data_IF_155660723146
#
_entry.id   IF_155660723146
#
_cell.length_a   1.000
_cell.length_b   1.000
_cell.length_c   1.000
_cell.angle_alpha   90.00
_cell.angle_beta   90.00
_cell.angle_gamma   90.00
#
_symmetry.space_group_name_H-M   'P 1'
#
loop_
_entity.id
_entity.type
_entity.pdbx_description
1 polymer ?
#
# COMPACT_ATOMS: atom_id res chain seq x y z
N UNK A 1 -40.06 36.37 14.29
CA UNK A 1 -38.67 35.45 14.96
C UNK A 1 -37.75 34.09 13.73
N UNK A 2 -37.15 34.50 13.16
CA UNK A 2 -36.50 34.17 12.52
C UNK A 2 -35.40 33.01 13.01
N UNK A 3 -35.67 31.83 12.70
CA UNK A 3 -34.82 30.42 13.44
C UNK A 3 -33.96 30.47 12.27
N UNK A 4 -32.74 30.79 12.52
CA UNK A 4 -31.03 30.58 11.96
C UNK A 4 -30.98 28.94 12.07
N UNK A 5 -31.00 28.39 11.48
CA UNK A 5 -30.94 27.20 11.60
C UNK A 5 -29.03 27.28 11.37
N UNK A 6 -28.41 26.31 12.61
CA UNK A 6 -26.68 26.75 12.17
C UNK A 6 -26.36 25.52 11.88
N UNK A 7 -26.53 25.10 10.23
CA UNK A 7 -25.87 24.54 9.68
C UNK A 7 -23.77 24.22 10.47
N UNK A 8 -24.13 22.82 10.59
CA UNK A 8 -23.09 22.22 11.39
C UNK A 8 -21.75 22.49 10.27
N UNK A 9 -20.88 22.89 9.81
CA UNK A 9 -20.11 23.18 8.95
C UNK A 9 -19.25 21.89 9.11
N UNK A 10 -19.93 20.76 8.27
CA UNK A 10 -19.00 19.29 8.13
C UNK A 10 -17.41 19.78 7.50
N UNK A 11 -16.35 19.37 8.20
CA UNK A 11 -14.76 19.77 8.26
C UNK A 11 -14.42 18.70 7.71
N UNK A 12 -13.98 18.80 5.99
CA UNK A 12 -13.63 17.68 4.94
C UNK A 12 -12.33 17.42 5.73
N UNK A 13 -11.99 16.23 5.85
CA UNK A 13 -10.36 16.03 6.33
C UNK A 13 -9.73 16.58 5.57
N UNK A 14 -8.42 16.95 5.74
CA UNK A 14 -7.31 17.15 4.94
C UNK A 14 -6.06 16.33 5.13
N UNK A 15 -4.66 16.17 4.17
CA UNK A 15 -3.99 15.64 4.42
C UNK A 15 -3.05 16.27 5.12
N UNK A 16 -2.29 15.86 5.99
CA UNK A 16 -1.29 16.89 6.82
C UNK A 16 -0.36 17.77 6.31
N UNK A 17 -0.20 18.92 6.55
CA UNK A 17 1.06 19.60 6.40
C UNK A 17 1.74 19.53 7.68
N UNK A 18 3.10 19.62 7.33
CA UNK A 18 4.33 19.26 8.28
C UNK A 18 4.84 20.59 8.21
N UNK A 19 5.37 21.28 9.68
CA UNK A 19 6.16 22.37 10.04
C UNK A 19 7.67 22.15 9.65
N UNK A 20 8.70 20.85 9.59
CA UNK A 20 9.59 20.41 9.85
C UNK A 20 9.61 18.62 8.60
N UNK A 21 11.18 18.57 8.28
CA UNK A 21 10.90 17.41 7.95
C UNK A 21 11.28 16.29 8.90
N UNK A 22 11.43 16.37 10.24
CA UNK A 22 11.76 15.76 11.38
C UNK A 22 10.11 15.55 11.23
N UNK A 23 9.11 16.67 11.35
CA UNK A 23 7.89 16.24 11.74
C UNK A 23 7.26 15.72 10.83
N UNK A 24 7.41 15.58 10.03
CA UNK A 24 7.25 14.47 8.45
C UNK A 24 8.16 13.05 8.60
N UNK A 25 9.04 12.75 8.60
CA UNK A 25 9.45 11.91 8.99
C UNK A 25 9.13 11.14 10.33
N UNK A 26 8.72 11.61 11.37
CA UNK A 26 7.91 11.09 12.85
C UNK A 26 7.03 10.53 11.87
N UNK A 27 5.86 11.36 10.96
CA UNK A 27 4.49 11.27 11.30
C UNK A 27 5.09 9.69 9.81
N UNK A 28 5.47 9.83 8.86
CA UNK A 28 5.56 8.69 7.94
C UNK A 28 6.40 6.98 8.81
N UNK A 29 7.28 7.72 9.43
CA UNK A 29 7.43 6.60 10.40
C UNK A 29 6.13 5.96 11.05
N UNK A 30 5.53 6.70 11.87
CA UNK A 30 4.37 6.18 12.74
C UNK A 30 3.04 5.25 11.61
N UNK A 31 3.02 6.30 10.44
CA UNK A 31 1.91 5.72 9.58
C UNK A 31 2.25 4.16 8.64
N UNK A 32 3.70 4.02 8.75
CA UNK A 32 4.55 3.13 8.91
C UNK A 32 4.06 1.79 9.62
N UNK A 33 4.28 2.06 11.10
CA UNK A 33 4.29 1.01 11.83
C UNK A 33 2.86 0.65 12.07
N UNK A 34 1.58 1.30 11.63
CA UNK A 34 0.63 1.23 11.89
C UNK A 34 -0.10 0.63 10.29
N UNK A 35 0.56 0.41 9.61
CA UNK A 35 0.34 0.17 7.98
C UNK A 35 0.60 -1.57 8.42
N UNK A 36 1.58 -2.08 9.08
CA UNK A 36 2.39 -3.50 9.52
C UNK A 36 1.88 -3.68 10.31
N UNK A 37 0.87 -3.28 11.43
CA UNK A 37 -0.05 -3.86 12.49
C UNK A 37 -1.45 -3.89 12.26
N UNK A 38 -1.54 -3.01 10.84
CA UNK A 38 -3.51 -3.93 10.12
C UNK A 38 -2.63 -4.59 9.19
N UNK A 39 -1.42 -5.00 8.33
CA UNK A 39 -1.08 -6.31 7.96
C UNK A 39 -1.53 -7.38 8.62
N UNK A 40 -0.62 -7.44 9.65
CA UNK A 40 -0.94 -8.86 10.85
C UNK A 40 -2.36 -8.61 11.27
N UNK A 41 -2.69 -7.63 11.77
CA UNK A 41 -4.70 -7.70 11.98
C UNK A 41 -5.35 -8.61 10.89
N UNK A 42 -5.27 -8.23 10.29
CA UNK A 42 -6.22 -9.03 8.81
C UNK A 42 -5.03 -10.05 8.05
N UNK A 43 -4.30 -10.44 8.66
CA UNK A 43 -3.70 -11.55 8.40
C UNK A 43 -2.78 -12.14 6.94
N UNK A 44 -1.85 -10.65 6.32
CA UNK A 44 -1.20 -10.16 5.28
C UNK A 44 -0.11 -10.77 5.38
N UNK A 45 0.47 -11.11 6.86
CA UNK A 45 1.78 -11.44 6.83
C UNK A 45 1.97 -13.16 6.49
N UNK A 46 3.26 -13.48 5.88
CA UNK A 46 3.62 -14.97 5.78
C UNK A 46 5.26 -15.34 5.75
N UNK A 47 5.55 -15.71 7.23
CA UNK A 47 6.82 -15.87 7.77
C UNK A 47 7.34 -14.44 7.85
N UNK A 48 8.64 -14.37 6.81
CA UNK A 48 9.51 -12.87 6.40
C UNK A 48 9.15 -12.41 5.61
N UNK A 49 8.35 -12.51 4.65
CA UNK A 49 7.77 -11.87 3.63
C UNK A 49 7.13 -10.99 3.72
N UNK A 50 6.93 -10.03 2.32
CA UNK A 50 6.46 -8.73 2.95
C UNK A 50 7.26 -7.94 3.32
N UNK A 51 6.53 -6.18 2.98
CA UNK A 51 7.61 -5.37 3.15
C UNK A 51 6.83 -4.20 2.36
N UNK A 52 6.92 -3.13 3.77
CA UNK A 52 6.34 -1.29 3.19
C UNK A 52 7.58 -0.33 3.61
N UNK A 53 7.93 -0.05 2.56
CA UNK A 53 8.32 1.16 2.56
C UNK A 53 7.90 2.86 2.29
N UNK A 54 8.47 3.74 2.96
CA UNK A 54 8.52 4.90 3.27
C UNK A 54 9.68 5.76 2.47
N UNK A 55 9.33 6.93 1.85
CA UNK A 55 10.88 7.29 1.37
C UNK A 55 11.05 8.67 2.49
N UNK A 56 12.19 8.86 2.56
CA UNK A 56 12.54 10.03 3.90
C UNK A 56 12.32 11.19 2.88
N UNK A 57 11.58 12.25 3.79
CA UNK A 57 11.34 13.68 3.86
C UNK A 57 12.69 14.80 3.03
N UNK A 58 13.42 14.15 3.82
CA UNK A 58 15.42 14.89 3.63
C UNK A 58 15.94 14.14 2.52
N UNK A 59 16.16 13.47 3.01
CA UNK A 59 16.89 12.27 2.15
C UNK A 59 16.15 11.42 0.93
N UNK A 60 15.72 11.92 0.08
CA UNK A 60 14.93 11.55 -0.94
C UNK A 60 15.26 9.95 -1.46
N UNK A 61 16.89 9.80 -1.54
CA UNK A 61 17.02 8.68 -2.02
C UNK A 61 17.03 7.58 -1.00
N UNK A 62 16.34 7.70 0.49
CA UNK A 62 16.16 6.99 1.10
C UNK A 62 15.02 6.33 1.57
N UNK A 63 14.52 5.09 2.33
CA UNK A 63 13.74 4.62 2.94
C UNK A 63 13.39 4.08 3.88
N UNK A 64 12.72 4.13 4.59
CA UNK A 64 12.33 3.74 5.72
C UNK A 64 11.42 2.15 5.57
N UNK A 65 11.84 1.22 6.28
CA UNK A 65 11.56 -0.15 5.84
C UNK A 65 11.44 -1.03 7.39
N UNK A 66 10.72 -2.23 7.30
CA UNK A 66 10.80 -2.81 8.38
C UNK A 66 12.22 -3.51 8.44
N UNK A 67 12.31 -3.95 9.93
CA UNK A 67 13.68 -5.02 9.95
C UNK A 67 13.30 -6.34 9.50
N UNK A 68 14.00 -7.01 8.63
CA UNK A 68 13.85 -8.17 8.30
C UNK A 68 14.13 -9.33 9.30
N UNK A 69 13.00 -10.20 9.42
CA UNK A 69 12.33 -11.20 10.21
C UNK A 69 12.00 -10.74 11.82
N UNK A 70 11.45 -9.64 11.77
CA UNK A 70 10.15 -8.89 13.07
C UNK A 70 8.65 -9.31 12.39
N UNK A 71 8.30 -9.58 13.27
CA UNK A 71 6.68 -10.09 12.95
C UNK A 71 6.35 -8.75 12.87
N UNK A 72 5.71 -8.90 12.04
CA UNK A 72 4.68 -7.29 11.25
C UNK A 72 3.42 -6.91 12.74
N UNK A 73 2.86 -7.47 13.70
CA UNK A 73 2.46 -7.25 14.78
C UNK A 73 2.91 -6.86 15.20
N UNK A 74 4.59 -6.74 15.72
CA UNK A 74 5.23 -6.08 16.18
C UNK A 74 6.07 -4.85 16.38
N UNK A 75 6.11 -4.81 15.22
CA UNK A 75 6.86 -3.42 14.75
C UNK A 75 6.46 -1.86 15.39
N UNK A 76 7.65 -1.31 15.65
CA UNK A 76 7.28 -0.01 16.05
C UNK A 76 7.78 1.30 15.38
N UNK A 77 7.59 2.53 15.23
CA UNK A 77 8.27 3.60 14.61
C UNK A 77 9.84 3.48 14.56
N UNK A 78 10.22 3.32 15.98
CA UNK A 78 11.57 3.06 16.22
C UNK A 78 11.94 2.12 15.95
N UNK A 79 11.34 0.70 15.70
CA UNK A 79 12.29 -0.54 15.41
C UNK A 79 12.16 -0.70 13.81
N UNK A 80 12.31 0.89 13.14
CA UNK A 80 12.45 0.83 11.31
C UNK A 80 13.91 1.17 11.15
N UNK A 81 14.00 0.59 10.12
CA UNK A 81 15.40 0.84 9.56
C UNK A 81 15.31 1.74 8.50
N UNK A 82 16.78 2.74 8.06
CA UNK A 82 16.33 3.25 7.20
C UNK A 82 17.61 2.68 6.14
N UNK A 83 17.04 2.71 5.01
CA UNK A 83 17.90 1.61 3.75
C UNK A 83 18.12 3.05 2.47
N UNK A 84 19.36 3.00 2.05
CA UNK A 84 20.01 3.58 0.88
C UNK A 84 19.28 2.61 -0.32
N UNK A 85 19.50 3.45 -1.86
CA UNK A 85 18.87 2.81 -3.05
C UNK A 85 19.62 1.37 -3.12
N UNK A 86 20.84 1.36 -2.60
CA UNK A 86 21.91 0.54 -2.87
C UNK A 86 21.47 -0.68 -2.12
N UNK A 87 20.42 -0.72 -0.63
CA UNK A 87 20.01 -1.69 0.17
C UNK A 87 20.76 -1.65 1.40
N UNK A 88 21.52 -0.47 1.23
CA UNK A 88 22.66 -0.46 2.50
C UNK A 88 21.72 0.16 3.90
N UNK A 89 21.66 -0.57 4.76
CA UNK A 89 21.53 0.00 6.33
C UNK A 89 22.04 1.11 6.74
N UNK A 90 21.95 2.54 6.89
CA UNK A 90 22.18 3.13 7.33
C UNK A 90 22.50 3.85 8.02
N UNK A 91 20.48 3.57 8.84
CA UNK A 91 20.28 3.61 10.70
C UNK A 91 19.52 2.72 10.55
N UNK A 92 19.46 2.12 12.01
CA UNK A 92 19.30 1.02 12.56
C UNK A 92 20.43 -0.37 12.75
N UNK A 93 20.03 -1.24 13.18
CA UNK A 93 20.72 -2.02 13.88
C UNK A 93 20.20 -3.34 13.82
N UNK A 94 19.63 -3.60 12.62
CA UNK A 94 18.76 -5.29 11.46
C UNK A 94 18.92 -4.97 10.77
N UNK A 95 19.14 -6.27 9.94
CA UNK A 95 19.25 -6.36 8.11
C UNK A 95 17.77 -6.09 7.73
N UNK A 96 18.20 -5.41 5.71
CA UNK A 96 16.95 -5.42 5.58
C UNK A 96 16.86 -6.81 4.74
N UNK A 97 15.52 -7.58 4.10
CA UNK A 97 15.63 -8.11 3.34
C UNK A 97 15.78 -7.25 1.87
N UNK A 98 17.19 -7.52 1.24
CA UNK A 98 18.07 -6.91 0.49
C UNK A 98 17.22 -7.63 -1.66
N UNK A 99 16.65 -8.67 -1.42
CA UNK A 99 15.82 -9.15 -2.15
C UNK A 99 14.92 -8.54 -2.45
N UNK A 100 13.84 -8.38 -1.66
CA UNK A 100 12.87 -7.52 -1.33
C UNK A 100 12.50 -6.45 -1.73
N UNK A 101 13.60 -5.68 -1.09
CA UNK A 101 14.09 -4.46 -1.11
C UNK A 101 14.33 -3.79 -2.51
N UNK A 102 15.13 -4.53 -3.80
CA UNK A 102 15.26 -4.15 -4.98
C UNK A 102 14.18 -3.75 -5.39
N UNK A 103 13.12 -4.63 -5.64
CA UNK A 103 12.13 -4.41 -5.81
C UNK A 103 11.37 -2.40 -5.75
N UNK A 104 11.42 -1.98 -4.27
CA UNK A 104 10.46 -1.02 -3.69
C UNK A 104 11.74 -0.27 -4.33
N UNK A 105 13.30 -0.27 -4.17
CA UNK A 105 13.98 0.92 -4.67
C UNK A 105 13.92 1.34 -6.33
N UNK A 106 13.71 0.18 -7.33
CA UNK A 106 13.73 0.63 -8.79
C UNK A 106 12.26 1.16 -8.81
N UNK A 107 11.24 0.68 -8.06
CA UNK A 107 9.96 1.40 -8.55
C UNK A 107 9.84 3.22 -7.81
N UNK A 108 10.72 3.32 -6.56
CA UNK A 108 10.86 4.43 -5.88
C UNK A 108 11.86 5.59 -7.03
N UNK A 109 12.73 4.38 -7.50
CA UNK A 109 13.81 5.44 -8.71
C UNK A 109 12.88 5.86 -9.97
N UNK A 110 11.90 5.03 -10.14
CA UNK A 110 11.07 4.84 -11.98
C UNK A 110 10.25 6.08 -11.25
N UNK A 111 9.67 6.40 -10.10
CA UNK A 111 8.71 7.27 -9.43
C UNK A 111 8.58 7.86 -8.48
N UNK A 112 9.39 9.08 -8.80
CA UNK A 112 9.76 10.02 -7.39
C UNK A 112 8.36 10.26 -7.23
N UNK A 113 7.49 10.50 -7.79
CA UNK A 113 6.18 10.41 -7.08
C UNK A 113 5.59 10.02 -6.06
N UNK A 114 6.32 8.67 -5.78
CA UNK A 114 5.27 7.71 -5.06
C UNK A 114 6.47 7.46 -3.82
N UNK A 115 5.82 8.12 -2.26
CA UNK A 115 6.02 8.12 -1.36
C UNK A 115 6.29 7.17 -0.63
N UNK A 116 5.55 5.69 -0.90
CA UNK A 116 5.37 5.29 -0.14
C UNK A 116 4.92 3.54 -1.19
N UNK A 117 5.30 2.41 -0.81
CA UNK A 117 5.33 1.03 -1.61
C UNK A 117 4.86 0.26 -0.70
N UNK A 118 3.73 -0.89 -1.00
CA UNK A 118 3.37 -1.71 -0.35
C UNK A 118 2.97 -3.51 -0.74
N UNK A 119 4.11 -4.13 -0.30
CA UNK A 119 4.04 -5.80 -0.46
C UNK A 119 3.91 -6.51 0.40
N UNK A 120 2.75 -7.79 -0.16
CA UNK A 120 2.85 -8.44 1.09
C UNK A 120 2.07 -10.16 0.36
N UNK A 121 2.18 -11.24 0.54
CA UNK A 121 2.23 -12.62 0.05
C UNK A 121 0.37 -12.82 0.79
N UNK A 122 -0.38 -11.56 0.69
CA UNK A 122 -1.76 -12.19 1.08
C UNK A 122 -2.28 -13.23 0.77
N UNK A 123 -3.46 -13.82 1.29
CA UNK A 123 -3.70 -14.64 0.85
C UNK A 123 -4.86 -14.36 -0.43
N UNK A 124 -5.67 -13.57 -0.37
CA UNK A 124 -6.81 -13.59 -1.57
C UNK A 124 -5.94 -13.22 -2.85
N UNK A 125 -4.94 -11.91 -2.23
CA UNK A 125 -4.02 -11.80 -3.52
C UNK A 125 -3.10 -12.38 -4.30
N UNK A 126 -2.36 -13.69 -3.34
CA UNK A 126 -1.50 -14.58 -4.36
C UNK A 126 -2.47 -15.71 -5.05
N UNK A 127 -3.93 -15.79 -4.11
CA UNK A 127 -4.19 -16.87 -5.34
C UNK A 127 -4.86 -15.69 -6.60
N UNK A 128 -5.75 -14.74 -6.28
CA UNK A 128 -5.80 -13.87 -7.26
C UNK A 128 -4.74 -13.68 -8.54
N UNK A 129 -3.38 -13.84 -7.97
CA UNK A 129 -2.46 -13.15 -8.84
C UNK A 129 -2.14 -14.67 -10.09
N UNK A 130 -2.22 -15.75 -9.01
CA UNK A 130 -2.66 -16.70 -10.05
C UNK A 130 -3.16 -17.08 -11.63
N UNK A 131 -3.99 -16.66 -11.21
CA UNK A 131 -5.12 -16.42 -12.37
C UNK A 131 -4.73 -15.38 -13.73
N UNK A 132 -3.62 -14.65 -13.43
CA UNK A 132 -2.77 -14.07 -14.35
C UNK A 132 -3.58 -13.01 -15.61
N UNK A 133 -4.88 -12.22 -14.60
CA UNK A 133 -5.70 -11.53 -15.05
C UNK A 133 -5.55 -10.28 -13.99
N UNK A 134 -6.39 -9.03 -14.69
CA UNK A 134 -6.21 -7.79 -13.58
C UNK A 134 -8.16 -8.28 -12.90
N UNK A 135 -7.86 -7.15 -11.75
CA UNK A 135 -9.15 -7.67 -11.22
C UNK A 135 -10.21 -6.68 -12.14
N UNK A 136 -11.75 -7.34 -11.76
CA UNK A 136 -13.18 -6.98 -12.82
C UNK A 136 -13.44 -5.55 -11.89
N UNK A 137 -14.27 -4.92 -12.83
CA UNK A 137 -15.09 -4.13 -11.57
C UNK A 137 -16.71 -4.40 -11.43
N UNK A 138 -16.50 -5.52 -10.32
CA UNK A 138 -17.51 -6.04 -9.92
C UNK A 138 -18.21 -5.64 -8.37
N UNK A 139 -17.37 -4.74 -7.90
CA UNK A 139 -18.03 -4.17 -7.38
C UNK A 139 -17.50 -2.67 -7.06
N UNK A 140 -18.14 -1.84 -6.28
CA UNK A 140 -17.54 0.10 -6.03
C UNK A 140 -16.64 -0.37 -5.28
N UNK A 141 -16.00 -0.87 -4.80
CA UNK A 141 -14.62 -1.18 -4.12
C UNK A 141 -13.28 -1.03 -5.17
N UNK A 142 -13.83 -2.40 -6.10
CA UNK A 142 -12.84 -2.63 -7.30
C UNK A 142 -12.73 -1.09 -7.84
N UNK A 143 -14.04 -0.78 -7.79
CA UNK A 143 -13.93 0.98 -8.60
C UNK A 143 -12.59 1.63 -8.94
N UNK A 144 -11.79 1.21 -7.81
CA UNK A 144 -10.88 2.41 -7.11
C UNK A 144 -9.49 1.96 -8.01
N UNK A 145 -9.65 0.58 -8.83
CA UNK A 145 -8.18 0.26 -9.68
C UNK A 145 -9.01 0.30 -11.03
N UNK A 146 -9.81 0.97 -11.26
CA UNK A 146 -10.53 1.02 -12.58
C UNK A 146 -9.37 1.69 -13.90
N UNK A 147 -8.90 1.45 -14.52
CA UNK A 147 -7.95 1.48 -15.55
C UNK A 147 -6.45 2.21 -14.66
N UNK A 148 -6.57 1.56 -13.86
CA UNK A 148 -5.20 2.47 -13.03
C UNK A 148 -4.45 0.77 -12.04
N UNK A 149 -4.52 -0.24 -12.08
CA UNK A 149 -3.91 -1.35 -11.82
C UNK A 149 -3.03 -1.68 -13.26
N UNK A 150 -1.98 -2.32 -13.34
CA UNK A 150 -1.31 -3.26 -13.59
C UNK A 150 -1.17 -4.88 -13.95
N UNK A 151 -0.61 -5.47 -14.60
CA UNK A 151 -0.46 -6.72 -14.81
C UNK A 151 1.17 -7.26 -15.00
N UNK A 152 2.21 -7.90 -14.24
CA UNK A 152 2.86 -8.39 -14.34
C UNK A 152 2.91 -10.15 -15.10
N UNK A 153 2.07 -9.83 -16.09
CA UNK A 153 2.11 -11.29 -16.78
C UNK A 153 3.37 -12.68 -17.09
N UNK A 154 4.09 -12.65 -16.10
CA UNK A 154 5.42 -13.19 -16.41
C UNK A 154 5.92 -13.63 -14.45
N UNK A 155 6.29 -14.72 -14.44
CA UNK A 155 6.85 -15.41 -13.21
C UNK A 155 8.74 -15.70 -13.37
N UNK A 156 9.53 -15.50 -12.53
CA UNK A 156 10.82 -15.35 -13.21
C UNK A 156 11.55 -16.46 -11.67
N UNK A 157 10.69 -16.77 -10.84
CA UNK A 157 11.25 -17.53 -9.88
C UNK A 157 10.76 -16.43 -8.60
N UNK A 158 12.11 -16.42 -7.42
CA UNK A 158 12.23 -15.55 -6.57
C UNK A 158 13.32 -14.76 -6.43
N UNK A 159 13.15 -13.20 -6.48
CA UNK A 159 13.25 -12.14 -7.04
C UNK A 159 14.50 -11.69 -6.27
N UNK A 160 15.73 -11.99 -7.02
CA UNK A 160 17.35 -11.83 -6.46
C UNK A 160 17.92 -10.97 -7.15
N UNK A 161 17.10 -10.35 -8.41
CA UNK A 161 17.89 -9.47 -9.44
C UNK A 161 17.47 -8.23 -9.88
N UNK A 162 18.46 -6.82 -9.89
CA UNK A 162 17.93 -5.95 -9.65
C UNK A 162 17.02 -5.78 -11.14
N UNK A 163 16.94 -6.51 -12.01
CA UNK A 163 16.52 -6.59 -13.22
C UNK A 163 14.54 -6.61 -13.57
N UNK A 164 14.27 -7.51 -12.51
CA UNK A 164 13.52 -7.93 -12.10
C UNK A 164 12.57 -6.65 -11.46
N UNK A 165 13.46 -6.17 -10.41
CA UNK A 165 12.43 -4.52 -10.02
C UNK A 165 12.56 -3.80 -10.89
N UNK A 166 13.60 -3.77 -12.22
CA UNK A 166 13.33 -2.82 -13.17
C UNK A 166 12.12 -3.38 -13.90
N UNK A 167 11.58 -4.68 -14.43
CA UNK A 167 10.22 -5.09 -14.81
C UNK A 167 9.25 -4.87 -14.16
N UNK A 168 9.36 -4.70 -12.80
CA UNK A 168 7.87 -4.25 -11.91
C UNK A 168 7.78 -2.72 -12.39
N UNK A 169 8.62 -2.30 -12.06
CA UNK A 169 8.94 -0.71 -11.56
C UNK A 169 8.24 -0.57 -13.33
N UNK A 170 8.29 -1.16 -14.78
CA UNK A 170 8.24 -0.59 -15.78
C UNK A 170 6.81 -0.94 -16.49
N UNK A 171 6.22 -2.07 -15.68
CA UNK A 171 4.83 -2.52 -16.17
C UNK A 171 4.02 -1.83 -15.00
N UNK A 172 4.49 -1.23 -13.76
CA UNK A 172 3.46 -0.38 -12.97
C UNK A 172 3.53 0.68 -13.67
N UNK A 173 4.23 1.20 -14.59
CA UNK A 173 4.24 2.62 -15.22
C UNK A 173 3.97 3.58 -14.15
N UNK A 174 2.23 4.22 -14.43
CA UNK A 174 1.91 5.35 -13.91
C UNK A 174 1.03 5.10 -12.64
N UNK A 175 0.54 3.63 -13.02
CA UNK A 175 -0.59 3.23 -12.08
C UNK A 175 -0.28 2.96 -10.44
N UNK A 176 -1.88 2.81 -10.09
CA UNK A 176 -1.29 2.90 -8.58
C UNK A 176 -1.22 1.43 -7.68
N UNK A 177 -1.53 0.52 -8.77
CA UNK A 177 -1.51 -1.17 -8.49
C UNK A 177 -0.79 -2.17 -9.44
N UNK A 178 -0.13 -3.08 -9.20
CA UNK A 178 -0.04 -4.09 -9.88
C UNK A 178 -0.21 -5.34 -9.45
N UNK A 179 -0.40 -6.25 -10.02
CA UNK A 179 -0.91 -7.60 -9.61
C UNK A 179 0.21 -8.59 -10.46
N UNK A 180 1.36 -8.90 -9.36
CA UNK A 180 1.95 -9.85 -10.07
C UNK A 180 1.93 -11.14 -9.85
N UNK A 181 1.93 -11.90 -11.23
CA UNK A 181 1.63 -12.98 -11.92
C UNK A 181 1.86 -14.05 -10.35
N UNK A 182 1.57 -15.11 -10.05
CA UNK A 182 1.97 -16.28 -8.96
C UNK A 182 2.78 -15.79 -7.55
N UNK A 183 2.36 -14.15 -7.34
CA UNK A 183 3.65 -13.87 -6.64
C UNK A 183 2.66 -13.18 -5.45
N UNK A 184 2.06 -12.10 -5.76
CA UNK A 184 0.72 -11.44 -5.16
C UNK A 184 0.86 -9.74 -5.58
N UNK A 185 0.43 -8.89 -4.86
CA UNK A 185 0.08 -7.85 -5.00
C UNK A 185 1.03 -6.63 -4.69
N UNK A 186 1.07 -5.53 -4.97
CA UNK A 186 2.47 -4.57 -4.98
C UNK A 186 1.04 -3.45 -5.14
N UNK A 187 1.23 -2.32 -4.20
CA UNK A 187 0.70 -1.08 -4.35
C UNK A 187 1.26 0.16 -4.16
N UNK A 188 1.29 1.29 -4.39
CA UNK A 188 2.05 2.71 -4.18
C UNK A 188 1.31 4.11 -3.88
N UNK A 189 1.89 5.01 -3.38
CA UNK A 189 0.76 5.83 -2.91
C UNK A 189 1.55 7.36 -2.62
N UNK A 190 1.20 8.49 -2.76
CA UNK A 190 2.06 9.78 -2.06
C UNK A 190 2.10 9.71 -1.00
N UNK A 191 1.35 8.72 -0.05
CA UNK A 191 1.32 8.78 1.38
C UNK A 191 0.94 6.86 2.20
N UNK A 192 2.16 7.08 2.86
CA UNK A 192 1.96 5.34 3.87
C UNK A 192 0.75 4.94 3.38
N UNK A 193 -0.65 6.00 4.30
CA UNK A 193 -1.78 5.94 4.47
C UNK A 193 -2.49 5.17 3.17
N UNK A 194 -2.35 5.77 1.93
CA UNK A 194 -2.97 5.23 0.87
C UNK A 194 -2.15 4.14 0.21
N UNK A 195 -1.10 3.48 -0.15
CA UNK A 195 -0.16 2.42 -0.68
C UNK A 195 -0.56 1.38 0.50
N UNK A 196 -0.91 1.76 1.76
CA UNK A 196 -1.11 0.87 2.67
C UNK A 196 -2.54 0.40 2.47
N UNK A 197 -3.61 1.65 2.26
CA UNK A 197 -5.11 1.51 1.81
C UNK A 197 -5.66 0.77 0.29
N UNK A 198 -4.71 1.15 -0.40
CA UNK A 198 -4.97 0.20 -1.99
C UNK A 198 -4.26 -1.05 -1.79
N UNK A 199 -3.71 -1.31 -0.87
CA UNK A 199 -3.17 -3.19 -0.60
C UNK A 199 -4.47 -3.69 0.20
N UNK A 200 -4.98 -3.48 1.34
CA UNK A 200 -6.20 -3.23 1.87
C UNK A 200 -7.12 -3.98 1.10
N UNK A 201 -7.44 -2.79 0.47
CA UNK A 201 -9.22 -2.59 -0.35
C UNK A 201 -8.79 -3.88 -1.62
N UNK A 202 -7.75 -3.59 -2.19
CA UNK A 202 -7.39 -4.46 -3.31
C UNK A 202 -7.14 -6.23 -3.17
N UNK A 203 -6.80 -6.17 -1.83
CA UNK A 203 -7.11 -8.05 -0.88
C UNK A 203 -8.18 -8.12 -1.22
N UNK A 204 -9.37 -7.24 -0.24
CA UNK A 204 -10.58 -7.73 0.00
C UNK A 204 -11.15 -8.14 -1.32
N UNK A 205 -11.01 -7.26 -2.38
CA UNK A 205 -11.57 -6.85 -3.95
C UNK A 205 -10.86 -8.71 -4.78
N UNK A 206 -9.89 -8.87 -4.72
CA UNK A 206 -9.73 -10.10 -4.77
C UNK A 206 -10.76 -11.16 -4.02
N UNK A 207 -10.16 -11.05 -2.66
CA UNK A 207 -11.62 -12.07 -1.96
C UNK A 207 -12.46 -11.43 -2.11
N UNK A 208 -13.12 -10.76 -2.82
CA UNK A 208 -14.79 -10.59 -3.24
C UNK A 208 -14.73 -11.35 -4.97
N UNK A 209 -14.24 -11.23 -5.58
CA UNK A 209 -14.02 -11.70 -7.05
C UNK A 209 -14.14 -13.14 -6.98
N UNK A 210 -13.30 -13.77 -6.09
CA UNK A 210 -12.67 -15.53 -5.95
C UNK A 210 -13.87 -16.03 -5.26
N UNK A 211 -14.90 -15.04 -4.29
CA UNK A 211 -15.89 -16.14 -3.98
C UNK A 211 -17.26 -16.07 -5.02
N UNK A 212 -17.21 -14.29 -5.71
CA UNK A 212 -17.91 -14.16 -6.93
C UNK A 212 -18.05 -15.39 -8.10
N UNK A 213 -16.59 -15.69 -8.38
CA UNK A 213 -16.42 -16.56 -9.39
C UNK A 213 -16.44 -18.02 -9.27
N UNK A 214 -16.08 -18.41 -7.75
CA UNK A 214 -16.58 -19.48 -7.39
C UNK A 214 -18.56 -19.96 -7.31
N UNK A 215 -19.17 -18.90 -6.84
CA UNK A 215 -20.57 -18.88 -7.02
C UNK A 215 -21.17 -18.60 -8.29
N UNK A 216 -20.89 -18.34 -9.02
CA UNK A 216 -21.25 -17.90 -10.23
C UNK A 216 -20.37 -16.95 -11.32
N UNK A 217 -21.26 -16.73 -12.23
CA UNK A 217 -20.43 -15.15 -13.14
C UNK A 217 -21.10 -14.17 -12.93
N UNK A 218 -20.13 -12.68 -12.30
CA UNK A 218 -20.64 -11.77 -12.27
C UNK A 218 -20.86 -11.00 -13.04
N UNK A 219 -21.77 -9.87 -12.92
CA UNK A 219 -22.12 -8.78 -13.62
C UNK A 219 -21.12 -7.77 -13.46
N UNK A 220 -20.38 -6.83 -14.60
CA UNK A 220 -19.31 -6.08 -14.43
C UNK A 220 -20.72 -4.74 -14.25
N UNK A 221 -19.86 -3.76 -13.51
CA UNK A 221 -20.17 -2.49 -13.62
C UNK A 221 -19.72 -1.99 -14.84
N UNK A 222 -20.47 -1.27 -15.80
CA UNK A 222 -19.99 -0.54 -17.38
C UNK A 222 -19.21 0.57 -16.86
N UNK A 223 -18.52 0.74 -17.90
CA UNK A 223 -17.04 1.43 -17.78
C UNK A 223 -17.72 3.63 -17.59
N UNK A 224 -18.87 3.76 -17.88
CA UNK A 224 -19.34 4.82 -17.58
C UNK A 224 -19.19 4.96 -15.71
N UNK A 225 -19.85 4.05 -15.34
CA UNK A 225 -20.59 4.06 -13.82
C UNK A 225 -18.90 3.80 -13.46
N UNK A 226 -18.14 2.84 -13.71
CA UNK A 226 -16.74 2.29 -13.12
C UNK A 226 -15.77 3.44 -12.77
N UNK A 227 -15.88 4.58 -14.18
CA UNK A 227 -15.03 5.97 -14.37
C UNK A 227 -15.50 6.91 -13.22
N UNK A 228 -16.90 6.93 -13.18
CA UNK A 228 -17.70 7.82 -12.16
C UNK A 228 -17.43 7.70 -11.05
N UNK A 229 -17.38 6.20 -10.67
CA UNK A 229 -16.97 5.97 -9.13
C UNK A 229 -15.76 5.69 -8.97
N UNK A 230 -14.93 5.57 -9.97
CA UNK A 230 -13.33 5.65 -9.52
C UNK A 230 -12.79 7.54 -9.53
N UNK A 231 -13.58 8.34 -10.21
CA UNK A 231 -13.44 9.74 -9.75
C UNK A 231 -13.26 9.75 -8.42
N UNK A 232 -14.62 9.36 -7.62
CA UNK A 232 -15.21 9.47 -6.37
C UNK A 232 -13.92 8.62 -5.46
N UNK A 233 -13.60 7.26 -5.08
CA UNK A 233 -13.06 6.52 -4.69
C UNK A 233 -11.60 5.95 -4.68
N UNK A 234 -10.80 6.67 -6.02
CA UNK A 234 -9.90 5.90 -6.74
C UNK A 234 -8.76 7.05 -6.66
N UNK A 235 -9.37 8.63 -6.21
CA UNK A 235 -8.45 9.40 -6.00
C UNK A 235 -7.20 9.72 -5.00
N UNK A 236 -6.37 10.19 -4.70
CA UNK A 236 -5.28 10.42 -3.56
C UNK A 236 -5.75 10.58 -2.57
N UNK A 237 -6.74 11.83 -2.36
CA UNK A 237 -7.44 12.21 -0.94
C UNK A 237 -8.51 11.00 -0.55
N UNK A 238 -9.08 10.42 -1.32
CA UNK A 238 -10.23 9.17 -0.90
C UNK A 238 -9.15 7.56 -0.48
N UNK A 239 -7.98 7.72 -1.10
CA UNK A 239 -7.53 6.78 -0.35
C UNK A 239 -6.78 6.82 0.83
N UNK A 240 -6.08 7.97 0.98
CA UNK A 240 -5.61 8.46 2.79
C UNK A 240 -6.92 8.62 3.27
N UNK A 241 -7.57 9.02 3.05
CA UNK A 241 -8.92 9.19 4.27
C UNK A 241 -9.49 8.06 4.51
N UNK A 242 -9.62 6.93 3.66
CA UNK A 242 -9.81 5.78 3.67
C UNK A 242 -9.06 4.85 4.43
N UNK A 243 -7.70 5.20 4.81
CA UNK A 243 -6.82 4.91 6.01
C UNK A 243 -7.16 5.35 7.00
N UNK A 244 -7.90 6.34 7.25
CA UNK A 244 -7.75 6.74 8.57
C UNK A 244 -8.61 6.52 10.13
N UNK A 245 -9.59 5.92 9.45
CA UNK A 245 -10.41 4.80 10.63
C UNK A 245 -9.92 3.78 10.82
N UNK A 246 -8.90 3.34 9.91
CA UNK A 246 -8.31 1.90 10.38
C UNK A 246 -7.23 2.39 10.86
N UNK A 247 -6.60 3.50 10.70
CA UNK A 247 -5.23 4.24 11.66
C UNK A 247 -5.89 4.40 13.12
N UNK A 248 -6.73 5.00 13.02
CA UNK A 248 -7.54 5.19 14.79
C UNK A 248 -8.08 3.83 15.53
N UNK A 249 -8.28 3.35 15.17
CA UNK A 249 -8.29 1.92 15.92
C UNK A 249 -7.43 1.14 16.09
N UNK A 250 -6.53 1.44 14.88
CA UNK A 250 -5.18 0.55 15.53
C UNK A 250 -3.89 1.19 16.16
N UNK A 251 -4.50 2.24 16.10
CA UNK A 251 -3.34 3.31 17.70
C UNK A 251 -4.33 3.16 18.62
N UNK A 252 -5.63 3.00 18.74
CA UNK A 252 -6.33 2.96 20.16
C UNK A 252 -6.11 1.57 20.50
N UNK A 253 -6.12 0.43 19.61
CA UNK A 253 -5.59 -1.19 20.41
C UNK A 253 -4.25 -1.74 20.50
N UNK A 254 -3.45 -0.73 19.78
CA UNK A 254 -1.66 -1.10 19.87
C UNK A 254 -1.45 0.52 20.05
N UNK A 255 -1.41 1.15 21.15
CA UNK A 255 -0.53 2.65 21.44
C UNK A 255 0.78 1.97 20.90
N UNK A 256 1.81 0.97 21.52
CA UNK A 256 2.78 0.94 21.39
C UNK A 256 3.61 1.23 19.81
N UNK A 257 2.94 1.11 18.78
CA UNK A 257 3.39 1.28 17.70
C UNK A 257 3.87 2.40 17.61
N UNK A 258 3.71 3.70 17.86
CA UNK A 258 3.76 4.99 18.24
C UNK A 258 5.31 5.68 18.50
N UNK A 259 5.94 4.12 19.45
CA UNK A 259 7.22 4.27 20.15
C UNK A 259 8.25 4.46 19.34
#
# INVERSE_FOLDING_TARGET
MVQTSTRTEFVIPQMPSFASADEERRHRKQRLAAAFRLFALFGFDEGVAGHITARDPERTDHFWVNPFGMYFGHIRASDLILVNHEGQVVEGNRPVNAAAFTIHSQVHQARPDVVAAAHAHSPSGKSWSSLGRPLDMITQDACAFFEDQSLLNDYTGVVVDLEEGRRIATTLGTHKAIILRNHGLLTVGQTVDEAAWWFITMERSCQAQLAADAAGTPFHIDEDSAMSTYNVVGSHLAGWFSFQPLYERIVREQPDLLE
#
